data_IF_657629944714
#
_entry.id   IF_657629944714
#
_cell.length_a   1.000
_cell.length_b   1.000
_cell.length_c   1.000
_cell.angle_alpha   90.00
_cell.angle_beta   90.00
_cell.angle_gamma   90.00
#
_symmetry.space_group_name_H-M   'P 1'
#
loop_
_entity.id
_entity.type
_entity.pdbx_description
1 polymer ?
#
# COMPACT_ATOMS: atom_id res chain seq x y z
N UNK A 1 17.06 1.30 -12.31
CA UNK A 1 15.78 0.61 -12.38
C UNK A 1 15.47 -0.46 -11.25
N UNK A 2 13.89 -0.23 -10.98
CA UNK A 2 13.16 -0.62 -9.48
C UNK A 2 12.99 -2.30 -10.00
N UNK A 3 13.87 -3.37 -9.43
CA UNK A 3 13.20 -4.68 -9.85
C UNK A 3 11.82 -4.74 -9.19
N UNK A 4 10.60 -4.90 -9.82
CA UNK A 4 10.09 -5.43 -9.57
C UNK A 4 9.63 -6.96 -8.57
N UNK A 5 10.35 -6.67 -7.33
CA UNK A 5 10.08 -8.03 -6.87
C UNK A 5 8.98 -9.38 -6.95
N UNK A 6 9.04 -10.07 -7.37
CA UNK A 6 8.02 -10.60 -6.97
C UNK A 6 7.60 -11.66 -5.72
N UNK A 7 7.18 -11.78 -4.59
CA UNK A 7 6.18 -12.23 -3.84
C UNK A 7 5.70 -13.00 -3.84
N UNK A 8 5.76 -14.51 -3.33
CA UNK A 8 4.82 -15.65 -3.54
C UNK A 8 3.49 -15.78 -2.30
N UNK A 9 1.98 -15.88 -2.87
CA UNK A 9 1.47 -16.33 -2.11
C UNK A 9 0.99 -17.63 -1.90
N UNK A 10 1.27 -18.19 -0.77
CA UNK A 10 1.16 -19.35 -0.45
C UNK A 10 -0.28 -20.01 0.12
N UNK A 11 -0.46 -20.75 -0.77
CA UNK A 11 -2.09 -21.38 0.31
C UNK A 11 -1.48 -22.89 0.66
N UNK A 12 -1.89 -23.42 1.66
CA UNK A 12 -1.84 -24.50 2.69
C UNK A 12 -3.36 -25.43 2.19
N UNK A 13 -2.89 -26.62 0.98
CA UNK A 13 -4.54 -27.75 0.87
C UNK A 13 -4.08 -28.87 2.37
N UNK A 14 -5.06 -28.94 3.19
CA UNK A 14 -5.45 -30.07 4.08
C UNK A 14 -6.38 -31.10 3.50
N UNK A 15 -5.69 -32.43 4.05
CA UNK A 15 -6.72 -33.53 4.55
C UNK A 15 -6.88 -33.47 5.52
N UNK A 16 -8.31 -34.08 5.39
CA UNK A 16 -9.05 -34.13 7.09
C UNK A 16 -8.10 -35.20 8.21
N UNK A 17 -8.20 -36.04 7.35
CA UNK A 17 -7.43 -37.22 7.63
C UNK A 17 -6.46 -38.05 7.09
N UNK A 18 -5.62 -38.68 7.20
CA UNK A 18 -4.88 -39.74 6.55
C UNK A 18 -5.41 -40.57 5.46
N UNK A 19 -5.19 -40.73 4.38
CA UNK A 19 -5.29 -41.58 3.41
C UNK A 19 -4.35 -43.06 3.24
N UNK A 20 -4.97 -43.90 3.04
CA UNK A 20 -3.91 -45.32 2.67
C UNK A 20 -3.76 -45.45 1.15
N UNK A 21 -4.90 -44.68 0.26
CA UNK A 21 -5.05 -44.43 -1.52
C UNK A 21 -3.99 -43.01 -1.61
N UNK A 22 -3.43 -42.48 -2.44
CA UNK A 22 -3.04 -41.44 -3.04
C UNK A 22 -4.31 -40.22 -3.36
N UNK A 23 -4.73 -39.05 -3.03
CA UNK A 23 -6.03 -38.48 -3.29
C UNK A 23 -5.33 -36.91 -4.27
N UNK A 24 -6.19 -37.21 -5.29
CA UNK A 24 -5.89 -35.94 -5.98
C UNK A 24 -6.79 -34.57 -6.18
N UNK A 25 -6.56 -33.41 -6.40
CA UNK A 25 -7.09 -32.47 -6.76
C UNK A 25 -6.63 -31.35 -7.36
N UNK A 26 -7.66 -30.88 -7.95
CA UNK A 26 -7.36 -29.92 -9.20
C UNK A 26 -7.79 -28.22 -8.45
N UNK A 27 -6.70 -27.26 -9.07
CA UNK A 27 -6.88 -25.99 -8.52
C UNK A 27 -6.71 -24.96 -10.00
N UNK A 28 -7.46 -24.19 -9.59
CA UNK A 28 -7.43 -23.01 -10.10
C UNK A 28 -7.54 -21.46 -9.83
N UNK A 29 -6.35 -21.00 -10.29
CA UNK A 29 -6.78 -18.92 -9.60
C UNK A 29 -8.14 -18.32 -10.20
N UNK A 30 -8.57 -17.77 -9.66
CA UNK A 30 -9.41 -16.65 -10.45
C UNK A 30 -9.63 -15.28 -10.38
N UNK A 31 -9.41 -14.43 -11.13
CA UNK A 31 -8.99 -12.45 -10.32
C UNK A 31 -10.48 -12.70 -9.50
N UNK A 32 -9.69 -11.28 -9.08
CA UNK A 32 -10.78 -10.77 -8.07
C UNK A 32 -11.00 -9.18 -8.11
N UNK A 33 -9.99 -8.34 -7.41
CA UNK A 33 -10.19 -7.06 -7.68
C UNK A 33 -8.64 -7.02 -8.10
N UNK A 34 -7.69 -8.04 -8.12
CA UNK A 34 -6.51 -8.13 -8.38
C UNK A 34 -6.49 -9.03 -10.36
N UNK A 35 -5.89 -8.28 -11.33
CA UNK A 35 -6.38 -9.22 -12.45
C UNK A 35 -4.80 -9.86 -12.72
N UNK A 36 -4.83 -11.42 -13.11
CA UNK A 36 -3.88 -11.74 -13.93
C UNK A 36 -2.67 -11.35 -15.25
N UNK A 37 -1.65 -11.65 -15.19
CA UNK A 37 -0.94 -10.81 -15.75
C UNK A 37 -0.19 -9.24 -15.32
N UNK A 38 -0.95 -8.76 -14.31
CA UNK A 38 -0.25 -7.62 -13.49
C UNK A 38 -0.47 -7.47 -11.93
N UNK A 39 -1.23 -8.10 -11.32
CA UNK A 39 -1.01 -8.25 -9.92
C UNK A 39 -0.10 -9.76 -9.29
N UNK A 40 -0.48 -10.91 -10.39
CA UNK A 40 -0.20 -12.05 -9.67
C UNK A 40 0.12 -12.97 -11.58
N UNK A 41 0.45 -13.72 -11.55
CA UNK A 41 0.62 -15.10 -12.29
C UNK A 41 -0.53 -16.06 -12.09
N UNK A 42 -1.36 -16.58 -13.32
CA UNK A 42 -2.09 -17.61 -12.87
C UNK A 42 -1.81 -18.76 -12.64
N UNK A 43 -2.26 -19.05 -12.33
CA UNK A 43 -1.64 -20.69 -11.60
C UNK A 43 -2.98 -21.43 -11.54
N UNK A 44 -2.58 -22.89 -12.79
CA UNK A 44 -3.76 -24.28 -11.96
C UNK A 44 -2.79 -25.30 -11.93
N UNK A 45 -3.17 -25.92 -11.72
CA UNK A 45 -2.85 -27.73 -11.76
C UNK A 45 -3.68 -28.76 -10.99
N UNK A 46 -2.36 -29.99 -10.21
CA UNK A 46 -3.28 -30.97 -9.34
C UNK A 46 -2.28 -30.98 -8.80
N UNK A 47 -2.53 -31.33 -7.30
CA UNK A 47 -1.96 -31.26 -5.93
C UNK A 47 -2.53 -32.93 -6.03
N UNK A 48 -1.04 -33.43 -5.54
CA UNK A 48 -1.40 -34.75 -5.11
C UNK A 48 -0.59 -35.28 -3.88
N UNK A 49 -1.69 -35.82 -3.10
CA UNK A 49 -1.27 -36.38 -1.85
C UNK A 49 -1.10 -37.78 -1.88
N UNK A 50 0.34 -38.06 -1.56
CA UNK A 50 0.59 -39.45 -1.59
C UNK A 50 -0.01 -40.12 -0.43
N UNK A 51 0.03 -41.40 -0.29
CA UNK A 51 -0.41 -42.28 0.96
C UNK A 51 0.16 -41.83 2.25
N UNK A 52 -0.81 -41.62 3.39
CA UNK A 52 0.02 -40.77 4.44
C UNK A 52 0.25 -39.17 4.88
N UNK A 53 0.36 -38.63 3.60
CA UNK A 53 0.47 -37.14 3.45
C UNK A 53 -0.76 -36.41 3.40
N UNK A 54 -1.14 -35.49 4.25
CA UNK A 54 -1.92 -34.44 4.83
C UNK A 54 -1.85 -33.26 4.38
N UNK A 55 -0.43 -33.14 4.34
CA UNK A 55 -0.46 -31.36 3.77
C UNK A 55 0.33 -31.34 2.54
N UNK A 56 -0.16 -30.61 1.90
CA UNK A 56 0.28 -29.89 0.27
C UNK A 56 0.38 -28.52 -0.02
N UNK A 57 1.28 -27.81 -0.72
CA UNK A 57 0.81 -25.84 -1.19
C UNK A 57 0.80 -25.89 -2.58
N UNK A 58 0.03 -24.42 -2.24
CA UNK A 58 -0.55 -24.00 -4.08
C UNK A 58 1.02 -22.54 -3.97
N UNK A 59 1.52 -22.58 -4.44
CA UNK A 59 2.65 -21.46 -4.93
C UNK A 59 1.94 -20.43 -5.73
N UNK A 60 1.12 -19.46 -5.61
CA UNK A 60 1.20 -18.13 -6.96
C UNK A 60 2.24 -17.10 -6.47
N UNK A 61 2.66 -16.97 -7.81
CA UNK A 61 3.77 -15.79 -7.76
C UNK A 61 2.52 -14.21 -7.66
N UNK A 62 2.89 -13.22 -6.84
CA UNK A 62 2.52 -12.14 -6.88
C UNK A 62 3.62 -10.97 -7.35
N UNK A 63 2.95 -10.48 -8.44
CA UNK A 63 4.33 -9.36 -9.09
C UNK A 63 3.85 -8.22 -8.47
N UNK A 64 5.05 -7.78 -7.98
CA UNK A 64 5.35 -6.28 -7.79
C UNK A 64 4.91 -4.84 -8.52
N UNK A 65 4.64 -4.10 -8.14
CA UNK A 65 4.17 -2.69 -8.56
C UNK A 65 5.08 -1.82 -8.27
N UNK A 66 4.99 -0.90 -8.90
CA UNK A 66 5.71 0.54 -8.54
C UNK A 66 4.66 1.63 -8.28
N UNK A 67 2.72 1.56 -8.48
CA UNK A 67 2.07 2.47 -7.88
C UNK A 67 1.51 1.75 -6.91
N UNK A 68 1.29 2.65 -6.00
CA UNK A 68 0.81 2.05 -4.45
C UNK A 68 -0.71 2.05 -4.52
N UNK A 69 -1.12 0.94 -5.09
CA UNK A 69 -2.54 1.11 -4.96
C UNK A 69 -3.31 0.40 -3.57
N UNK A 70 -4.39 0.40 -3.35
CA UNK A 70 -5.44 -0.20 -2.46
C UNK A 70 -4.93 -2.17 -2.25
N UNK A 71 -5.13 -2.48 -1.05
CA UNK A 71 -5.01 -3.70 -1.10
C UNK A 71 -6.20 -4.49 -2.30
N UNK A 72 -5.45 -5.46 -3.20
CA UNK A 72 -6.07 -6.20 -4.11
C UNK A 72 -6.16 -7.30 -3.97
N UNK A 73 -7.29 -8.41 -4.01
CA UNK A 73 -7.50 -9.95 -4.03
C UNK A 73 -7.61 -10.79 -5.06
N UNK A 74 -7.13 -12.29 -5.43
CA UNK A 74 -7.63 -13.22 -6.14
C UNK A 74 -8.40 -14.16 -5.36
N UNK A 75 -8.76 -15.39 -6.05
CA UNK A 75 -8.84 -16.57 -5.18
C UNK A 75 -8.20 -17.92 -6.35
N UNK A 76 -8.46 -18.88 -5.28
CA UNK A 76 -7.59 -20.16 -5.72
C UNK A 76 -9.25 -21.12 -4.89
N UNK A 77 -9.53 -21.83 -6.24
CA UNK A 77 -10.41 -22.58 -6.25
C UNK A 77 -10.16 -24.16 -7.15
N UNK A 78 -10.59 -25.20 -5.84
CA UNK A 78 -10.29 -26.43 -5.45
C UNK A 78 -11.41 -27.34 -6.50
N UNK A 79 -11.04 -28.16 -7.29
CA UNK A 79 -12.15 -28.86 -8.45
C UNK A 79 -11.77 -30.37 -8.11
N UNK A 80 -12.38 -31.08 -8.48
CA UNK A 80 -12.10 -32.32 -9.19
C UNK A 80 -11.23 -33.56 -8.31
N UNK A 81 -12.14 -33.66 -6.86
CA UNK A 81 -11.47 -34.31 -5.92
C UNK A 81 -11.56 -36.09 -6.34
N UNK A 82 -10.26 -36.75 -6.40
CA UNK A 82 -9.90 -38.08 -6.42
C UNK A 82 -10.10 -38.66 -5.37
N UNK A 83 -10.63 -40.27 -4.56
CA UNK A 83 -10.54 -40.83 -3.67
C UNK A 83 -10.48 -39.69 -2.47
N UNK A 84 -11.28 -38.91 -2.34
CA UNK A 84 -11.68 -37.35 -1.49
C UNK A 84 -12.82 -36.35 -1.86
N UNK A 85 -13.47 -35.76 -0.71
CA UNK A 85 -14.44 -35.25 -1.11
C UNK A 85 -13.83 -33.40 -0.78
N UNK A 86 -14.43 -32.74 -1.16
CA UNK A 86 -14.46 -31.74 -0.74
C UNK A 86 -14.64 -30.99 0.05
N UNK A 87 -14.29 -29.93 0.70
CA UNK A 87 -14.79 -29.10 1.98
C UNK A 87 -14.50 -27.87 1.40
N UNK A 88 -13.93 -27.46 2.62
CA UNK A 88 -13.75 -26.09 1.84
C UNK A 88 -13.09 -25.52 0.16
N UNK A 89 -13.58 -25.21 -1.02
CA UNK A 89 -12.66 -25.25 -1.80
C UNK A 89 -12.21 -23.99 -2.87
N UNK A 90 -12.50 -22.90 -1.88
CA UNK A 90 -12.38 -21.58 -2.18
C UNK A 90 -11.77 -21.00 -1.35
N UNK A 91 -10.21 -20.25 -1.45
CA UNK A 91 -9.25 -19.88 -0.86
C UNK A 91 -9.34 -18.39 -1.46
N UNK A 92 -8.93 -17.45 -0.60
CA UNK A 92 -8.93 -15.63 -0.97
C UNK A 92 -7.29 -15.70 -0.52
N UNK A 93 -6.51 -15.16 -1.73
CA UNK A 93 -5.02 -14.81 -1.47
C UNK A 93 -5.52 -12.78 -1.67
N UNK A 94 -4.44 -12.33 -0.77
CA UNK A 94 -4.52 -11.06 -0.88
C UNK A 94 -3.21 -10.55 -0.75
N UNK A 95 -3.13 -9.41 -1.80
CA UNK A 95 -1.32 -8.65 -2.25
C UNK A 95 -1.93 -7.44 -1.79
N UNK A 96 -0.88 -7.17 -0.60
CA UNK A 96 -0.78 -5.86 0.44
C UNK A 96 0.44 -5.12 -0.34
N UNK A 97 0.49 -4.15 -0.97
CA UNK A 97 1.38 -2.91 -1.57
C UNK A 97 1.95 -2.28 -0.17
N UNK A 98 3.43 -2.65 0.22
CA UNK A 98 4.16 -2.05 1.62
C UNK A 98 3.61 -0.28 1.34
N UNK A 99 3.01 -0.26 2.17
CA UNK A 99 3.05 1.93 2.12
C UNK A 99 4.42 2.52 2.84
N UNK A 100 4.91 3.19 2.06
CA UNK A 100 6.17 3.85 2.60
C UNK A 100 5.81 4.46 3.52
N UNK A 101 6.31 4.56 4.81
CA UNK A 101 6.53 5.16 5.68
C UNK A 101 6.29 6.74 5.26
N UNK A 102 5.56 7.61 6.07
CA UNK A 102 4.84 8.78 5.63
C UNK A 102 6.02 10.18 6.51
N UNK A 103 6.50 10.20 5.37
CA UNK A 103 7.44 11.50 6.56
C UNK A 103 6.88 12.61 6.84
N UNK A 104 6.61 13.05 7.80
CA UNK A 104 6.23 13.96 8.35
C UNK A 104 7.11 15.21 8.88
N UNK A 105 7.18 16.40 8.52
CA UNK A 105 7.73 17.21 9.06
C UNK A 105 6.47 18.16 10.48
N UNK A 106 6.84 17.90 11.83
CA UNK A 106 5.96 18.13 12.76
C UNK A 106 6.33 20.10 13.31
N UNK A 107 7.10 21.02 12.94
CA UNK A 107 7.07 22.38 12.92
C UNK A 107 7.95 22.84 12.19
N UNK A 108 8.02 24.01 11.52
CA UNK A 108 9.53 24.80 11.17
C UNK A 108 9.38 25.83 12.43
N UNK A 109 10.04 25.93 13.06
CA UNK A 109 10.33 27.04 14.06
C UNK A 109 11.18 28.56 13.24
N UNK A 110 10.69 29.71 12.74
CA UNK A 110 11.89 30.60 12.03
C UNK A 110 11.84 31.10 13.13
N UNK A 111 13.33 31.16 12.95
CA UNK A 111 14.37 32.34 13.06
C UNK A 111 14.25 33.11 12.49
N UNK A 112 14.02 35.05 12.34
CA UNK A 112 14.59 36.12 11.61
C UNK A 112 13.59 35.60 9.92
N UNK A 113 13.26 37.11 9.58
CA UNK A 113 12.60 37.67 8.17
C UNK A 113 12.20 36.29 7.41
N UNK A 114 12.93 35.81 7.14
CA UNK A 114 12.87 34.71 5.82
C UNK A 114 13.57 33.43 5.84
N UNK A 115 11.83 32.18 5.87
CA UNK A 115 12.47 31.24 5.93
C UNK A 115 12.60 30.27 4.62
N UNK A 116 13.45 29.44 4.43
CA UNK A 116 13.43 28.61 4.04
C UNK A 116 13.00 27.17 4.26
N UNK A 117 11.69 26.75 3.61
CA UNK A 117 10.74 25.44 4.20
C UNK A 117 11.21 24.09 2.77
N UNK A 118 12.19 23.12 3.48
CA UNK A 118 12.63 22.17 2.19
C UNK A 118 11.44 21.42 2.28
N UNK A 119 10.88 20.58 1.12
CA UNK A 119 9.64 19.20 1.15
C UNK A 119 10.78 18.11 0.94
N UNK A 120 10.27 17.08 1.39
CA UNK A 120 11.00 15.65 1.31
C UNK A 120 10.57 15.54 -0.34
N UNK A 121 11.46 14.76 -1.02
CA UNK A 121 11.01 14.31 -2.30
C UNK A 121 9.74 12.96 -2.31
N UNK A 122 8.79 12.87 -2.30
CA UNK A 122 8.52 11.81 -2.31
C UNK A 122 7.28 11.79 -3.71
N UNK A 123 7.51 10.33 -4.30
CA UNK A 123 6.50 10.47 -5.45
C UNK A 123 4.83 10.28 -5.18
N UNK A 124 4.39 11.46 -6.01
CA UNK A 124 2.77 10.84 -5.68
C UNK A 124 2.10 11.77 -4.36
N UNK A 125 3.00 12.65 -4.01
CA UNK A 125 2.92 13.36 -2.34
C UNK A 125 2.53 15.20 -2.88
N UNK A 126 1.47 15.76 -2.33
CA UNK A 126 0.94 16.98 -2.49
C UNK A 126 1.60 17.81 -1.20
N UNK A 127 1.96 18.78 -1.38
CA UNK A 127 2.36 19.65 -0.44
C UNK A 127 0.97 20.61 0.20
N UNK A 128 0.54 20.89 1.00
CA UNK A 128 0.23 22.38 1.44
C UNK A 128 0.91 23.13 2.99
N UNK A 129 0.54 24.19 2.55
CA UNK A 129 1.40 24.69 4.17
C UNK A 129 0.18 25.80 4.47
N UNK A 130 0.11 25.66 6.35
CA UNK A 130 -1.12 26.24 6.54
C UNK A 130 -0.16 27.21 7.60
N UNK A 131 -0.52 28.24 8.34
CA UNK A 131 -0.39 28.80 9.44
C UNK A 131 -1.35 29.54 10.18
N UNK A 132 -0.72 29.41 11.69
CA UNK A 132 -1.87 30.16 12.58
C UNK A 132 -0.92 31.43 13.63
N UNK A 133 -1.73 32.03 13.72
CA UNK A 133 -1.05 33.07 14.72
C UNK A 133 -1.14 32.81 16.48
N UNK A 134 -0.14 32.94 17.06
CA UNK A 134 0.26 32.31 18.78
C UNK A 134 -0.88 32.52 19.36
N UNK A 135 -1.84 32.79 19.31
CA UNK A 135 -2.66 33.26 19.89
C UNK A 135 -3.88 31.70 20.13
N UNK A 136 -2.97 30.90 20.10
CA UNK A 136 -3.98 29.50 20.23
C UNK A 136 -5.15 28.97 19.99
N UNK A 137 -4.78 27.58 18.69
CA UNK A 137 -5.57 26.81 18.42
C UNK A 137 -7.52 26.52 18.33
N UNK A 138 -7.91 28.34 18.12
CA UNK A 138 -9.41 27.96 18.34
C UNK A 138 -10.10 28.57 17.20
N UNK A 139 -9.90 29.48 16.14
CA UNK A 139 -10.13 30.42 15.10
C UNK A 139 -10.04 29.70 13.53
N UNK A 140 -10.80 29.93 12.49
CA UNK A 140 -10.70 29.60 10.92
C UNK A 140 -9.68 30.04 10.44
N UNK A 141 -9.17 29.27 9.85
CA UNK A 141 -7.72 29.80 8.84
C UNK A 141 -7.87 30.72 8.50
N UNK A 142 -7.40 31.94 7.93
CA UNK A 142 -7.40 33.47 7.84
C UNK A 142 -5.87 33.57 6.83
N UNK A 143 -6.74 33.87 5.21
CA UNK A 143 -5.81 34.05 4.33
C UNK A 143 -5.20 35.38 4.45
N UNK A 144 -3.93 35.48 4.89
CA UNK A 144 -3.59 36.50 4.15
C UNK A 144 -2.94 36.45 3.00
N UNK A 145 -2.38 37.48 1.85
CA UNK A 145 -1.83 37.22 1.07
C UNK A 145 -0.30 36.91 0.86
N UNK A 146 -0.12 35.74 1.50
CA UNK A 146 0.91 35.04 0.92
C UNK A 146 0.78 34.65 -0.47
N UNK A 147 1.40 35.51 -1.63
CA UNK A 147 1.19 35.05 -2.85
C UNK A 147 1.55 33.72 -3.22
N UNK A 148 0.56 32.94 -3.96
CA UNK A 148 0.53 31.40 -4.34
C UNK A 148 0.85 30.61 -3.31
N UNK A 149 0.06 30.49 -2.41
CA UNK A 149 0.12 28.47 -2.12
C UNK A 149 -0.51 27.99 -2.56
N UNK A 150 -0.47 27.50 -4.03
CA UNK A 150 -0.58 27.05 -4.65
C UNK A 150 -0.19 25.21 -4.07
N UNK A 151 -0.67 24.08 -4.37
CA UNK A 151 0.03 23.29 -3.84
C UNK A 151 0.76 22.97 -4.83
N UNK A 152 2.20 22.60 -3.74
CA UNK A 152 3.35 22.14 -4.58
C UNK A 152 4.24 20.98 -4.71
N UNK A 153 4.45 20.80 -6.03
CA UNK A 153 4.80 19.40 -6.35
C UNK A 153 6.50 19.22 -5.77
N UNK A 154 6.37 17.75 -5.41
CA UNK A 154 7.34 17.11 -5.11
C UNK A 154 8.89 17.75 -5.47
N UNK A 155 9.81 17.90 -4.37
CA UNK A 155 11.17 18.62 -4.39
C UNK A 155 11.25 20.24 -4.88
N UNK A 156 10.23 21.00 -4.26
CA UNK A 156 9.90 22.50 -4.65
C UNK A 156 10.14 22.59 -3.41
N UNK A 157 11.16 24.38 -3.87
CA UNK A 157 11.86 24.64 -2.10
C UNK A 157 11.01 26.01 -2.28
N UNK A 158 10.09 26.55 -1.00
CA UNK A 158 9.28 27.62 -0.80
C UNK A 158 10.23 28.30 -0.19
N UNK A 159 10.92 29.72 -0.21
CA UNK A 159 11.10 30.73 0.72
C UNK A 159 9.73 31.53 1.08
N UNK A 160 9.59 31.83 2.06
CA UNK A 160 8.84 32.90 2.86
C UNK A 160 9.08 33.88 3.08
N UNK A 161 8.54 35.17 2.71
CA UNK A 161 8.78 36.03 3.12
C UNK A 161 7.68 36.88 3.54
N UNK A 162 7.29 36.90 5.33
CA UNK A 162 6.89 37.50 6.22
C UNK A 162 7.35 38.81 6.77
N UNK A 163 6.76 39.73 6.50
CA UNK A 163 6.94 40.91 6.80
C UNK A 163 6.37 41.22 8.53
N UNK A 164 5.99 40.25 8.94
CA UNK A 164 5.35 40.40 10.57
C UNK A 164 6.62 40.44 11.38
N UNK A 165 6.28 41.58 12.58
CA UNK A 165 7.16 41.47 13.09
C UNK A 165 6.77 40.76 14.97
N UNK A 166 5.93 39.64 14.49
CA UNK A 166 5.68 38.78 15.49
C UNK A 166 6.38 37.99 15.42
N UNK A 167 7.53 37.61 16.85
CA UNK A 167 8.14 36.60 16.63
C UNK A 167 7.60 35.00 17.46
N UNK A 168 6.72 35.58 17.99
CA UNK A 168 5.24 33.94 18.05
C UNK A 168 4.73 33.35 17.12
N UNK A 169 4.87 33.68 15.64
CA UNK A 169 4.35 33.12 14.68
C UNK A 169 4.67 31.57 14.28
N UNK A 170 3.80 30.45 13.97
CA UNK A 170 4.12 29.34 14.03
C UNK A 170 3.93 29.07 12.50
N UNK A 171 4.02 28.04 11.58
CA UNK A 171 3.88 27.18 10.28
C UNK A 171 3.88 26.22 10.53
N UNK A 172 3.26 25.64 9.94
CA UNK A 172 2.40 23.93 9.91
C UNK A 172 2.05 23.36 8.87
N UNK A 173 2.95 22.89 8.24
CA UNK A 173 3.29 22.04 6.95
C UNK A 173 2.44 20.61 7.09
N UNK A 174 1.50 20.73 5.92
CA UNK A 174 0.36 19.48 5.87
C UNK A 174 0.50 18.63 4.68
N UNK A 175 1.05 17.49 5.00
CA UNK A 175 1.01 16.37 3.89
C UNK A 175 -0.02 15.80 3.42
N UNK A 176 -0.75 16.10 2.22
CA UNK A 176 -1.87 15.06 1.76
C UNK A 176 -1.37 14.41 0.41
N UNK A 177 -1.41 13.47 0.58
CA UNK A 177 -1.77 12.63 -0.26
C UNK A 177 -3.01 12.73 -2.07
N UNK A 178 -2.22 13.24 -3.34
CA UNK A 178 -3.28 13.15 -3.84
C UNK A 178 -3.86 11.91 -4.65
N UNK A 179 -4.92 11.37 -4.85
CA UNK A 179 -5.60 10.28 -5.12
C UNK A 179 -4.70 9.55 -6.59
#
# INVERSE_FOLDING_TARGET
MATNGTSNAVFTVTLSASSSSTVTVSYNTQDGTAAAGTDYTTTTGTITFNAGVTTQTITVPALGRTTYKNSVTFTVTLSNPVNGTLGTSLATGTIRDAFLPLVSATSVTLANQNATVTFPSSAGVSYLLRYTNAAGLRAPFSTWPVAGNSVIGNGSVLTLSDNSTDPNRFYVLQATRVP
#
